data_IF_392790371510
#
_entry.id   IF_392790371510
#
_cell.length_a   1.000
_cell.length_b   1.000
_cell.length_c   1.000
_cell.angle_alpha   90.00
_cell.angle_beta   90.00
_cell.angle_gamma   90.00
#
_symmetry.space_group_name_H-M   'P 1'
#
loop_
_entity.id
_entity.type
_entity.pdbx_description
1 polymer ?
#
# COMPACT_ATOMS: atom_id res chain seq x y z
N UNK A 1 46.67 1.04 22.70
CA UNK A 1 45.99 1.41 21.95
C UNK A 1 44.71 2.04 21.93
N UNK A 2 44.39 3.43 22.40
CA UNK A 2 43.41 4.18 22.51
C UNK A 2 43.11 4.40 21.15
N UNK A 3 41.53 4.32 20.86
CA UNK A 3 40.94 4.59 19.34
C UNK A 3 39.91 5.41 19.66
N UNK A 4 40.07 6.63 19.21
CA UNK A 4 39.42 7.79 19.33
C UNK A 4 38.53 8.18 18.80
N UNK A 5 36.96 8.16 18.87
CA UNK A 5 35.83 8.75 18.72
C UNK A 5 35.52 10.10 18.72
N UNK A 6 35.72 10.02 16.98
CA UNK A 6 35.36 11.70 16.73
C UNK A 6 34.24 11.64 15.96
N UNK A 7 33.34 12.22 16.98
CA UNK A 7 31.87 12.39 16.56
C UNK A 7 31.81 13.65 15.69
N UNK A 8 31.76 13.28 14.21
CA UNK A 8 31.51 14.67 13.22
C UNK A 8 30.17 15.37 13.72
N UNK A 9 30.30 16.49 14.11
CA UNK A 9 28.97 17.49 13.78
C UNK A 9 28.28 17.93 12.20
N UNK A 10 27.33 17.06 12.14
CA UNK A 10 26.28 17.84 11.08
C UNK A 10 26.20 19.16 10.68
N UNK A 11 26.36 19.71 9.53
CA UNK A 11 26.33 20.91 9.20
C UNK A 11 25.30 22.04 9.41
N UNK A 12 25.70 23.34 10.03
CA UNK A 12 24.52 24.27 9.96
C UNK A 12 23.64 24.71 8.64
N UNK A 13 22.44 24.33 8.61
CA UNK A 13 21.62 24.88 7.46
C UNK A 13 21.71 26.58 7.43
N UNK A 14 21.72 27.13 6.63
CA UNK A 14 21.91 28.48 6.73
C UNK A 14 20.19 28.65 6.24
N UNK A 15 19.75 29.61 7.15
CA UNK A 15 18.07 29.71 7.49
C UNK A 15 17.79 31.19 6.33
N UNK A 16 17.73 31.05 5.37
CA UNK A 16 16.29 32.14 4.36
C UNK A 16 14.86 32.38 4.52
N UNK A 17 14.55 33.22 5.51
CA UNK A 17 13.12 33.06 5.60
C UNK A 17 12.07 34.06 4.88
N UNK A 18 11.87 33.71 3.71
CA UNK A 18 10.80 34.07 3.19
C UNK A 18 10.15 32.64 3.76
N UNK A 19 9.18 33.02 4.24
CA UNK A 19 8.22 31.51 4.35
C UNK A 19 7.44 31.09 3.29
N UNK A 20 7.91 30.43 2.61
CA UNK A 20 6.96 29.64 1.89
C UNK A 20 5.62 29.53 1.72
N UNK A 21 4.95 29.80 1.24
CA UNK A 21 3.44 28.92 1.83
C UNK A 21 2.90 27.91 2.56
N UNK A 22 2.46 28.15 3.98
CA UNK A 22 2.47 26.75 4.71
C UNK A 22 2.22 25.61 4.22
N UNK A 23 2.89 24.33 3.86
CA UNK A 23 2.65 23.57 3.08
C UNK A 23 1.45 22.49 3.57
N UNK A 24 0.51 22.06 3.14
CA UNK A 24 -0.33 21.24 3.28
C UNK A 24 0.04 19.66 2.35
N UNK A 25 -0.50 18.70 3.32
CA UNK A 25 -0.08 17.31 2.82
C UNK A 25 -1.16 16.88 2.52
N UNK A 26 -1.65 16.00 1.35
CA UNK A 26 -2.92 15.85 0.58
C UNK A 26 -2.81 14.08 1.22
N UNK A 27 -3.55 14.48 1.93
CA UNK A 27 -3.60 12.08 2.86
C UNK A 27 -4.00 11.04 0.95
N UNK A 28 -4.74 11.66 0.59
CA UNK A 28 -4.93 10.75 -0.40
C UNK A 28 -4.30 10.95 -1.59
N UNK A 29 -3.52 11.57 -2.06
CA UNK A 29 -2.50 11.96 -3.02
C UNK A 29 -0.84 11.65 -2.72
N UNK A 30 -0.84 11.41 -1.12
CA UNK A 30 0.23 10.52 -0.28
C UNK A 30 0.16 9.10 -0.58
N UNK A 31 -1.34 8.80 0.11
CA UNK A 31 -1.51 7.03 -0.05
C UNK A 31 -1.09 6.37 -1.38
N UNK A 32 -1.59 7.34 -2.51
CA UNK A 32 -1.53 7.18 -3.88
C UNK A 32 0.28 6.69 -4.15
N UNK A 33 1.17 7.66 -3.56
CA UNK A 33 2.69 7.54 -4.06
C UNK A 33 3.17 6.58 -3.19
N UNK A 34 2.26 6.35 -2.16
CA UNK A 34 2.92 5.28 -0.94
C UNK A 34 3.06 3.89 -1.53
N UNK A 35 1.69 3.77 -1.48
CA UNK A 35 1.65 2.35 -2.28
C UNK A 35 2.14 2.37 -3.77
N UNK A 36 2.11 2.95 -4.74
CA UNK A 36 3.23 2.94 -5.83
C UNK A 36 4.44 3.08 -5.21
N UNK A 37 5.76 3.41 -4.50
CA UNK A 37 6.97 3.15 -4.52
C UNK A 37 6.93 2.19 -3.46
N UNK A 38 6.21 2.25 -2.48
CA UNK A 38 6.39 0.84 -1.22
C UNK A 38 5.62 -0.46 -2.40
N UNK A 39 4.56 -0.55 -3.23
CA UNK A 39 4.62 -1.83 -3.96
C UNK A 39 5.39 -2.26 -4.99
N UNK A 40 6.37 -1.13 -6.02
CA UNK A 40 7.13 -1.35 -7.11
C UNK A 40 8.31 -1.88 -6.64
N UNK A 41 8.60 -1.41 -5.56
CA UNK A 41 10.10 -2.08 -4.85
C UNK A 41 9.87 -2.97 -3.54
N UNK A 42 9.01 -3.52 -3.56
CA UNK A 42 9.01 -4.51 -2.04
C UNK A 42 10.04 -5.60 -2.35
N UNK A 43 10.88 -5.82 -1.74
CA UNK A 43 12.07 -6.51 -2.15
C UNK A 43 12.05 -8.05 -1.68
N UNK A 44 10.78 -8.42 -1.29
CA UNK A 44 10.33 -9.93 -1.06
C UNK A 44 9.74 -10.45 -2.60
N UNK A 45 9.36 -9.50 -3.20
CA UNK A 45 8.86 -9.90 -4.46
C UNK A 45 9.33 -9.26 -5.35
N UNK A 46 10.82 -8.53 -5.65
CA UNK A 46 11.65 -8.44 -6.96
C UNK A 46 12.03 -9.16 -7.71
N UNK A 47 11.71 -8.92 -8.89
CA UNK A 47 11.69 -9.39 -10.50
C UNK A 47 10.53 -10.54 -10.22
N UNK A 48 9.26 -10.33 -9.88
CA UNK A 48 8.61 -11.95 -9.50
C UNK A 48 7.84 -11.92 -10.68
N UNK A 49 7.22 -12.75 -11.35
CA UNK A 49 6.33 -12.91 -12.19
C UNK A 49 5.42 -14.04 -11.78
N UNK A 50 4.31 -14.28 -12.18
CA UNK A 50 2.84 -14.63 -11.47
C UNK A 50 2.98 -16.22 -12.27
N UNK A 51 3.24 -17.09 -11.83
CA UNK A 51 2.96 -18.48 -12.28
C UNK A 51 2.04 -19.22 -12.14
N UNK A 52 1.03 -19.43 -11.46
CA UNK A 52 0.07 -19.82 -10.96
C UNK A 52 -0.39 -19.31 -9.99
N UNK A 53 -2.04 -19.59 -10.26
CA UNK A 53 -3.07 -18.87 -8.96
C UNK A 53 -3.78 -20.30 -8.72
N UNK A 54 -3.99 -20.55 -7.20
CA UNK A 54 -4.71 -21.55 -6.66
C UNK A 54 -5.75 -21.48 -6.24
N UNK A 55 -7.66 -21.92 -6.24
CA UNK A 55 -8.23 -20.99 -5.04
C UNK A 55 -9.03 -22.38 -4.58
N UNK A 56 -9.53 -22.15 -2.99
CA UNK A 56 -9.93 -23.18 -2.44
C UNK A 56 -9.66 -24.32 -2.26
N UNK A 57 -9.79 -25.42 -2.78
CA UNK A 57 -9.75 -26.89 -2.72
C UNK A 57 -8.98 -27.43 -4.08
N UNK A 58 -8.36 -26.15 -4.84
CA UNK A 58 -7.68 -26.73 -5.85
C UNK A 58 -5.68 -26.85 -5.04
N UNK A 59 -5.15 -27.30 -6.11
CA UNK A 59 -3.48 -27.83 -5.94
C UNK A 59 -2.61 -26.98 -6.59
N UNK A 60 -2.09 -26.67 -6.35
CA UNK A 60 -0.59 -26.58 -7.71
C UNK A 60 -0.23 -27.29 -9.08
N UNK A 61 -0.38 -27.16 -10.00
CA UNK A 61 0.02 -28.30 -10.72
C UNK A 61 1.01 -28.40 -11.39
N UNK A 62 1.82 -27.16 -11.31
CA UNK A 62 3.08 -26.98 -11.83
C UNK A 62 4.24 -27.06 -10.71
N UNK A 63 3.72 -26.99 -9.10
CA UNK A 63 4.87 -27.09 -8.01
C UNK A 63 4.11 -27.54 -7.18
N UNK A 64 5.05 -28.02 -5.96
CA UNK A 64 4.30 -28.88 -4.62
C UNK A 64 5.09 -27.79 -3.42
N UNK A 65 4.15 -26.61 -3.01
CA UNK A 65 4.12 -25.47 -2.17
C UNK A 65 2.71 -25.45 -1.12
N UNK A 66 2.05 -26.51 -0.96
CA UNK A 66 1.05 -26.38 -0.09
C UNK A 66 1.36 -27.47 1.31
N UNK A 67 1.20 -27.33 1.93
CA UNK A 67 1.34 -28.25 2.93
C UNK A 67 -0.11 -28.54 4.01
N UNK A 68 -0.09 -29.24 4.98
CA UNK A 68 -1.34 -30.14 5.56
C UNK A 68 -2.14 -28.80 6.24
N UNK A 69 -1.29 -27.81 6.39
CA UNK A 69 -1.92 -27.16 7.66
C UNK A 69 -2.78 -26.10 6.55
N UNK A 70 -2.47 -25.72 5.19
CA UNK A 70 -3.61 -24.66 4.27
C UNK A 70 -4.40 -25.94 3.82
N UNK A 71 -4.32 -27.40 3.42
CA UNK A 71 -5.34 -28.35 3.19
C UNK A 71 -6.44 -28.10 4.02
N UNK A 72 -5.76 -28.04 5.56
CA UNK A 72 -6.90 -27.94 6.54
C UNK A 72 -7.71 -26.81 6.51
N UNK A 73 -7.33 -25.83 5.98
CA UNK A 73 -7.93 -24.33 6.22
C UNK A 73 -9.03 -24.46 5.29
N UNK A 74 -10.26 -23.94 6.14
CA UNK A 74 -11.84 -23.48 5.10
C UNK A 74 -11.61 -22.42 4.16
N UNK A 75 -12.24 -22.35 3.35
CA UNK A 75 -12.40 -21.79 2.42
C UNK A 75 -13.61 -20.42 2.47
N UNK A 76 -13.09 -19.22 2.09
CA UNK A 76 -12.04 -19.18 0.70
C UNK A 76 -10.87 -18.62 1.30
N UNK A 77 -10.05 -19.94 -0.02
CA UNK A 77 -8.63 -19.29 0.37
C UNK A 77 -7.98 -19.33 -1.07
N UNK A 78 -6.71 -18.12 -1.25
CA UNK A 78 -6.19 -18.14 -2.17
C UNK A 78 -4.79 -18.45 -1.91
N UNK A 79 -3.69 -19.13 -2.77
CA UNK A 79 -2.35 -19.49 -3.18
C UNK A 79 -1.93 -18.90 -4.28
N UNK A 80 -0.91 -18.29 -4.65
CA UNK A 80 -0.07 -17.79 -5.61
C UNK A 80 1.45 -18.19 -5.36
N UNK A 81 1.92 -18.88 -6.96
CA UNK A 81 3.56 -19.20 -6.62
C UNK A 81 3.61 -17.97 -8.08
N UNK A 82 5.13 -17.57 -7.58
CA UNK A 82 5.57 -16.53 -8.38
C UNK A 82 7.02 -17.23 -8.72
N UNK A 83 7.63 -16.93 -9.68
CA UNK A 83 8.80 -17.66 -10.38
C UNK A 83 9.68 -16.34 -9.98
N UNK A 84 11.00 -16.04 -9.58
CA UNK A 84 12.06 -14.89 -9.51
C UNK A 84 12.78 -14.86 -11.06
N UNK A 85 12.43 -13.51 -11.65
CA UNK A 85 12.99 -14.04 -13.33
C UNK A 85 13.54 -12.33 -12.89
N UNK A 86 14.77 -12.42 -13.14
CA UNK A 86 15.67 -10.78 -12.92
C UNK A 86 15.28 -10.46 -14.38
N UNK A 87 15.68 -9.19 -15.06
CA UNK A 87 15.44 -8.65 -16.29
C UNK A 87 16.90 -8.94 -16.72
N UNK A 88 17.21 -8.82 -18.12
CA UNK A 88 18.23 -9.41 -18.53
C UNK A 88 19.33 -7.92 -19.01
N UNK A 89 18.52 -6.63 -19.42
CA UNK A 89 18.44 -5.68 -19.26
C UNK A 89 18.63 -4.48 -18.50
N UNK A 90 17.67 -4.30 -17.79
CA UNK A 90 17.09 -3.18 -17.30
C UNK A 90 17.10 -3.36 -15.30
N UNK A 91 18.19 -4.05 -14.45
CA UNK A 91 18.11 -3.83 -13.15
C UNK A 91 17.21 -3.09 -12.49
N UNK A 92 16.92 -1.89 -12.88
CA UNK A 92 15.58 -0.95 -12.69
C UNK A 92 14.82 -0.93 -12.64
N UNK A 93 14.19 -1.58 -13.48
CA UNK A 93 13.07 -1.95 -13.87
C UNK A 93 12.31 -2.48 -12.53
N UNK A 94 10.88 -1.45 -12.11
CA UNK A 94 9.71 -1.79 -11.53
C UNK A 94 9.46 -2.88 -11.55
N UNK A 95 8.45 -3.37 -10.58
CA UNK A 95 7.40 -4.50 -10.34
C UNK A 95 6.31 -4.06 -10.25
N UNK A 96 5.22 -4.03 -11.32
CA UNK A 96 3.75 -2.89 -11.58
C UNK A 96 2.57 -4.16 -11.81
N UNK A 97 1.50 -4.08 -11.32
CA UNK A 97 0.56 -5.08 -11.62
C UNK A 97 0.32 -5.35 -13.28
N UNK A 98 1.33 -4.42 -14.30
CA UNK A 98 0.87 -4.70 -15.72
C UNK A 98 2.20 -5.42 -16.34
N UNK A 99 3.41 -5.64 -15.43
CA UNK A 99 4.30 -6.43 -15.71
C UNK A 99 4.89 -7.86 -14.86
N UNK A 100 3.66 -8.15 -13.97
CA UNK A 100 3.26 -9.16 -13.08
C UNK A 100 3.24 -10.81 -13.84
N UNK A 101 3.16 -10.66 -14.89
CA UNK A 101 2.58 -11.83 -15.84
C UNK A 101 4.41 -11.96 -16.22
N UNK A 102 4.76 -13.62 -16.88
CA UNK A 102 5.74 -13.91 -17.48
C UNK A 102 5.66 -13.67 -19.51
N UNK A 103 7.07 -13.78 -19.96
CA UNK A 103 6.59 -13.48 -21.45
C UNK A 103 6.94 -14.73 -22.13
N UNK A 104 6.52 -15.97 -22.88
CA UNK A 104 4.92 -15.49 -23.22
C UNK A 104 4.25 -15.63 -21.96
N UNK A 105 3.06 -15.61 -22.48
CA UNK A 105 1.88 -15.30 -21.13
C UNK A 105 1.41 -16.83 -21.17
N UNK A 106 1.17 -17.86 -19.86
CA UNK A 106 1.18 -18.64 -19.96
C UNK A 106 -0.71 -19.28 -20.04
N UNK A 107 -1.06 -20.19 -20.64
CA UNK A 107 -2.32 -20.61 -20.95
C UNK A 107 -3.47 -20.64 -19.49
N UNK A 108 -2.80 -21.15 -18.79
CA UNK A 108 -3.72 -20.83 -17.18
C UNK A 108 -3.71 -19.25 -16.75
N UNK A 109 -2.87 -18.38 -17.42
CA UNK A 109 -3.07 -16.93 -16.54
C UNK A 109 -3.60 -16.43 -17.44
N UNK A 110 -3.97 -16.34 -19.16
CA UNK A 110 -3.66 -15.74 -20.34
C UNK A 110 -5.59 -14.83 -20.09
N UNK A 111 -6.43 -15.71 -19.23
CA UNK A 111 -7.58 -15.11 -19.10
C UNK A 111 -7.58 -13.94 -17.65
N UNK A 112 -6.91 -13.94 -17.29
CA UNK A 112 -6.76 -12.91 -15.69
C UNK A 112 -7.19 -11.30 -16.54
N UNK A 113 -7.93 -10.57 -16.09
CA UNK A 113 -8.37 -9.62 -16.30
C UNK A 113 -6.92 -8.30 -15.33
N UNK A 114 -7.00 -7.10 -16.34
CA UNK A 114 -5.76 -6.26 -15.81
C UNK A 114 -6.80 -5.71 -13.57
N UNK A 115 -7.78 -6.08 -13.56
CA UNK A 115 -8.36 -5.80 -12.22
C UNK A 115 -7.67 -6.87 -11.12
N UNK A 116 -8.05 -8.45 -11.96
CA UNK A 116 -7.77 -9.33 -11.10
C UNK A 116 -6.35 -9.45 -10.82
N UNK A 117 -5.12 -8.93 -11.83
CA UNK A 117 -3.60 -8.87 -11.52
C UNK A 117 -3.59 -7.92 -10.88
N UNK A 118 -3.91 -7.05 -10.57
CA UNK A 118 -3.90 -5.45 -9.46
C UNK A 118 -4.09 -6.24 -8.50
N UNK A 119 -5.24 -6.71 -7.92
CA UNK A 119 -5.60 -7.64 -6.93
C UNK A 119 -4.91 -8.96 -6.49
N UNK A 120 -4.11 -10.01 -7.18
CA UNK A 120 -3.23 -10.67 -6.82
C UNK A 120 -1.71 -9.90 -6.34
N UNK A 121 -1.49 -8.95 -7.39
CA UNK A 121 -0.40 -7.93 -7.44
C UNK A 121 -0.39 -7.35 -5.17
N UNK A 122 -1.32 -6.46 -5.52
CA UNK A 122 -1.58 -5.94 -3.58
C UNK A 122 -1.45 -7.52 -2.86
N UNK A 123 -3.10 -7.88 -3.11
CA UNK A 123 -3.21 -9.14 -2.01
C UNK A 123 -1.58 -10.08 -1.60
N UNK A 124 -0.98 -10.58 -2.61
CA UNK A 124 0.55 -11.27 -2.22
C UNK A 124 1.51 -10.16 -1.74
N UNK A 125 1.77 -8.97 -2.01
CA UNK A 125 2.59 -7.91 -1.14
C UNK A 125 2.15 -7.36 -0.47
N UNK A 126 0.98 -7.50 0.49
CA UNK A 126 0.17 -7.14 1.56
C UNK A 126 0.42 -7.93 2.73
N UNK A 127 0.83 -8.58 2.48
CA UNK A 127 1.39 -9.93 3.68
C UNK A 127 1.88 -9.05 4.58
N UNK A 128 1.80 -9.01 6.16
CA UNK A 128 2.15 -8.42 6.95
C UNK A 128 2.91 -6.81 6.63
N UNK A 129 2.24 -6.36 5.57
CA UNK A 129 2.86 -4.71 5.73
C UNK A 129 1.58 -3.40 6.17
N UNK A 130 0.62 -4.40 6.70
CA UNK A 130 0.52 -3.14 7.52
C UNK A 130 1.26 -2.55 8.56
N UNK A 131 2.16 -3.18 9.45
CA UNK A 131 3.16 -2.39 10.28
C UNK A 131 4.33 -1.81 9.49
N UNK A 132 4.52 -2.11 8.02
CA UNK A 132 5.36 -1.64 7.22
C UNK A 132 5.06 -0.47 6.98
N UNK A 133 3.50 -0.19 6.51
CA UNK A 133 3.27 1.02 5.98
C UNK A 133 3.03 2.38 6.90
N UNK A 134 2.41 1.68 8.11
CA UNK A 134 2.49 2.49 9.57
C UNK A 134 4.12 3.20 9.93
N UNK A 135 5.23 2.01 9.73
CA UNK A 135 6.75 2.57 9.50
C UNK A 135 6.77 3.61 8.44
N UNK A 136 6.63 3.45 7.40
CA UNK A 136 6.43 4.09 6.42
C UNK A 136 6.11 5.55 6.03
N UNK A 137 4.75 5.80 6.88
CA UNK A 137 4.32 7.06 7.15
C UNK A 137 4.79 7.66 8.27
N UNK A 138 5.67 6.83 9.36
CA UNK A 138 6.04 7.70 10.15
C UNK A 138 7.27 8.30 9.89
N UNK A 139 7.86 7.39 9.27
CA UNK A 139 9.61 7.81 8.07
C UNK A 139 9.13 9.35 7.40
N UNK A 140 8.23 9.28 6.71
CA UNK A 140 8.00 10.07 5.62
C UNK A 140 7.68 11.64 6.64
N UNK A 141 6.60 11.46 7.52
CA UNK A 141 5.95 12.61 8.33
C UNK A 141 7.44 12.92 9.40
N UNK A 142 8.59 12.14 9.62
CA UNK A 142 9.83 13.07 10.44
C UNK A 142 10.48 14.06 9.43
N UNK A 143 9.78 14.10 8.29
CA UNK A 143 10.53 15.19 7.47
C UNK A 143 9.79 16.76 7.57
N UNK A 144 8.80 16.42 8.50
CA UNK A 144 7.69 17.53 8.68
C UNK A 144 7.60 18.24 10.09
N UNK A 145 7.68 19.15 10.83
CA UNK A 145 7.13 19.66 12.00
C UNK A 145 5.63 19.47 12.45
N UNK A 146 5.45 18.81 13.43
CA UNK A 146 4.09 18.20 13.82
C UNK A 146 2.84 18.95 13.49
N UNK A 147 3.04 20.21 13.25
CA UNK A 147 2.12 21.54 13.24
C UNK A 147 2.02 21.37 11.61
N UNK A 148 2.51 20.89 11.04
CA UNK A 148 2.30 20.68 9.81
C UNK A 148 0.49 20.16 9.13
N UNK A 149 -0.07 20.93 8.51
CA UNK A 149 -1.28 20.94 7.78
C UNK A 149 -1.47 19.79 7.16
N UNK A 150 -2.69 18.83 7.42
CA UNK A 150 -2.94 17.38 6.12
C UNK A 150 -4.33 17.94 6.12
N UNK A 151 -4.62 17.75 4.69
CA UNK A 151 -5.69 17.95 4.40
C UNK A 151 -6.36 16.36 3.92
N UNK A 152 -7.31 16.33 4.55
CA UNK A 152 -7.96 14.78 4.59
C UNK A 152 -9.35 14.62 3.30
N UNK A 153 -9.26 14.11 2.36
CA UNK A 153 -10.34 13.96 1.09
C UNK A 153 -11.07 12.83 1.61
N UNK A 154 -11.89 12.05 1.47
CA UNK A 154 -12.47 11.20 1.73
C UNK A 154 -13.54 10.59 0.79
N UNK A 155 -13.74 9.16 0.50
CA UNK A 155 -14.60 8.48 -0.57
C UNK A 155 -16.23 9.40 -0.13
N UNK A 156 -16.51 9.78 1.22
CA UNK A 156 -17.95 10.06 1.12
C UNK A 156 -17.99 11.58 0.71
N UNK A 157 -16.85 12.10 0.12
CA UNK A 157 -17.35 13.79 0.04
C UNK A 157 -16.54 14.61 1.27
N UNK A 158 -16.41 13.83 2.12
CA UNK A 158 -15.43 15.05 3.27
C UNK A 158 -14.28 15.77 3.15
N UNK A 159 -14.24 16.90 3.17
CA UNK A 159 -12.78 17.59 2.89
C UNK A 159 -12.37 18.42 4.14
N UNK A 160 -11.30 17.93 4.83
CA UNK A 160 -10.93 18.81 6.49
C UNK A 160 -9.94 18.74 6.30
N UNK A 161 -9.03 19.52 7.28
CA UNK A 161 -7.84 20.35 7.43
C UNK A 161 -7.83 19.99 8.48
N UNK A 162 -6.83 18.90 8.99
CA UNK A 162 -5.97 18.59 10.44
C UNK A 162 -4.38 19.03 10.67
N UNK A 163 -3.75 18.65 11.20
CA UNK A 163 -2.64 18.43 11.75
C UNK A 163 -1.88 17.16 12.09
N UNK A 164 -0.43 17.11 11.53
CA UNK A 164 0.49 15.82 11.81
C UNK A 164 0.21 15.47 13.46
N UNK A 165 0.27 16.02 14.26
CA UNK A 165 0.18 16.22 15.97
C UNK A 165 -1.27 15.08 16.34
N UNK A 166 -2.82 15.25 15.46
CA UNK A 166 -3.07 14.77 15.49
C UNK A 166 -3.44 13.27 15.14
N UNK A 167 -2.68 12.91 14.08
CA UNK A 167 -2.10 11.31 14.20
C UNK A 167 -2.10 10.43 15.42
N UNK A 168 -2.65 9.31 15.10
CA UNK A 168 -2.69 8.24 15.84
C UNK A 168 -2.38 6.75 14.98
N UNK A 169 -2.32 5.76 15.70
CA UNK A 169 -1.82 4.40 15.10
C UNK A 169 -2.39 3.41 15.86
N UNK A 170 -3.67 2.80 15.00
CA UNK A 170 -4.77 2.02 16.09
C UNK A 170 -4.50 0.44 15.66
N UNK A 171 -4.62 -0.18 16.49
CA UNK A 171 -3.88 -1.59 16.23
C UNK A 171 -5.34 -2.29 16.77
N UNK A 172 -5.39 -3.23 15.82
CA UNK A 172 -6.69 -3.90 15.77
C UNK A 172 -6.20 -5.28 15.94
N UNK A 173 -7.13 -6.17 16.44
CA UNK A 173 -7.49 -8.03 16.89
C UNK A 173 -8.53 -8.32 16.02
N UNK A 174 -7.82 -8.98 14.79
CA UNK A 174 -8.81 -9.48 13.95
C UNK A 174 -8.89 -10.99 14.04
N UNK A 175 -10.26 -11.40 15.08
CA UNK A 175 -10.79 -12.86 14.91
C UNK A 175 -11.42 -13.13 14.31
N UNK A 176 -10.78 -14.23 13.97
CA UNK A 176 -11.88 -15.19 12.72
C UNK A 176 -11.27 -14.62 11.50
N UNK A 177 -10.08 -14.59 10.63
CA UNK A 177 -10.24 -14.10 9.42
C UNK A 177 -10.88 -15.02 8.40
N UNK A 178 -11.74 -14.19 7.25
CA UNK A 178 -12.48 -14.49 6.33
C UNK A 178 -12.23 -15.25 5.49
N UNK A 179 -11.27 -15.03 5.15
CA UNK A 179 -9.75 -15.58 3.71
C UNK A 179 -8.63 -15.45 4.35
N UNK A 180 -8.04 -16.87 3.87
CA UNK A 180 -6.83 -17.06 3.72
C UNK A 180 -6.17 -17.02 2.65
N UNK A 181 -4.97 -15.99 2.39
CA UNK A 181 -4.02 -15.96 1.58
C UNK A 181 -2.50 -16.84 1.62
N UNK A 182 -2.03 -17.46 0.57
CA UNK A 182 -0.40 -18.12 0.70
C UNK A 182 0.03 -17.11 -0.52
N UNK A 183 1.15 -16.20 -0.34
CA UNK A 183 2.03 -16.49 -1.37
C UNK A 183 3.26 -16.56 -1.42
N UNK A 184 4.07 -17.59 -2.62
CA UNK A 184 4.90 -18.59 -2.22
C UNK A 184 5.52 -17.75 -3.70
N UNK A 185 7.17 -17.23 -3.48
CA UNK A 185 8.33 -17.27 -4.26
C UNK A 185 9.45 -18.34 -4.33
N UNK A 186 9.89 -18.21 -5.59
CA UNK A 186 10.26 -19.13 -5.82
C UNK A 186 12.02 -18.87 -6.91
N UNK A 187 13.11 -19.14 -6.34
CA UNK A 187 13.05 -20.80 -6.06
C UNK A 187 13.59 -21.00 -3.84
N UNK A 188 12.71 -19.80 -3.19
CA UNK A 188 13.45 -20.19 -2.05
C UNK A 188 12.14 -20.97 -1.59
N UNK A 189 10.99 -20.97 -1.99
CA UNK A 189 9.64 -21.72 -1.59
C UNK A 189 8.79 -20.49 -0.53
N UNK A 190 9.90 -19.83 0.18
CA UNK A 190 8.96 -19.85 1.20
C UNK A 190 7.71 -18.68 0.73
N UNK A 191 6.56 -19.30 1.84
CA UNK A 191 5.17 -18.80 1.76
C UNK A 191 5.38 -17.74 2.87
N UNK A 192 4.09 -16.47 2.17
CA UNK A 192 3.80 -15.84 2.91
C UNK A 192 1.83 -15.90 3.03
N UNK A 193 1.79 -16.24 4.30
CA UNK A 193 0.79 -16.60 4.87
C UNK A 193 -0.17 -15.03 5.59
N UNK A 194 -1.32 -15.19 4.99
CA UNK A 194 -2.17 -13.88 5.42
C UNK A 194 -3.85 -14.79 5.98
N UNK A 195 -4.62 -14.72 6.91
CA UNK A 195 -5.61 -15.38 7.90
C UNK A 195 -5.52 -16.59 7.99
N UNK A 196 -3.71 -17.31 8.51
CA UNK A 196 -4.32 -18.49 8.65
C UNK A 196 -4.38 -19.28 10.57
N UNK A 197 -3.89 -17.90 10.80
CA UNK A 197 -3.88 -18.10 12.46
C UNK A 197 -5.65 -17.53 12.71
N UNK A 198 -5.99 -17.73 13.96
CA UNK A 198 -7.45 -17.51 14.61
C UNK A 198 -7.47 -15.88 14.71
N UNK A 199 -6.65 -15.53 15.19
CA UNK A 199 -6.70 -13.83 15.36
C UNK A 199 -5.16 -13.34 14.73
N UNK A 200 -5.40 -12.29 13.82
CA UNK A 200 -4.54 -11.75 13.26
C UNK A 200 -4.54 -9.82 13.59
N UNK A 201 -3.23 -9.55 13.57
CA UNK A 201 -2.86 -8.16 14.00
C UNK A 201 -3.12 -7.43 12.90
N UNK A 202 -3.82 -6.20 13.08
CA UNK A 202 -3.49 -4.88 11.74
C UNK A 202 -3.32 -3.83 12.40
N UNK A 203 -2.57 -2.78 11.89
CA UNK A 203 -2.43 -1.86 12.55
C UNK A 203 -2.83 -0.38 10.82
N UNK A 204 -3.53 0.46 11.57
CA UNK A 204 -3.64 1.85 10.32
C UNK A 204 -3.37 2.78 11.26
N UNK A 205 -3.53 3.85 10.05
CA UNK A 205 -2.84 5.48 10.56
C UNK A 205 -4.52 6.34 10.98
N UNK A 206 -4.82 6.91 12.28
CA UNK A 206 -5.99 7.68 12.43
C UNK A 206 -5.46 8.94 12.10
N UNK A 207 -6.73 10.02 11.99
CA UNK A 207 -6.71 11.50 11.98
C UNK A 207 -7.92 11.73 12.13
N UNK A 208 -8.07 12.36 13.10
CA UNK A 208 -9.25 12.85 13.83
C UNK A 208 -10.90 12.15 13.79
N UNK A 209 -10.95 10.72 13.45
CA UNK A 209 -11.42 9.63 13.26
C UNK A 209 -12.24 9.60 11.71
N UNK A 210 -10.88 9.60 11.12
CA UNK A 210 -10.56 9.11 9.98
C UNK A 210 -9.62 8.34 9.82
N UNK A 211 -9.67 6.88 9.16
CA UNK A 211 -8.54 5.87 9.10
C UNK A 211 -7.95 5.45 7.37
N UNK A 212 -7.20 5.83 7.57
CA UNK A 212 -5.93 5.19 5.98
C UNK A 212 -5.46 4.55 6.86
N UNK A 213 -5.91 3.87 5.95
CA UNK A 213 -5.12 1.87 5.59
C UNK A 213 -4.99 1.59 3.89
N UNK A 214 -3.35 1.01 4.20
CA UNK A 214 -2.67 1.37 2.80
C UNK A 214 -2.35 -0.22 2.61
N UNK A 215 -3.17 -1.27 3.18
CA UNK A 215 -2.71 -2.60 3.56
C UNK A 215 -4.00 -3.47 3.02
N UNK A 216 -5.25 -2.72 3.72
CA UNK A 216 -6.65 -3.56 3.31
C UNK A 216 -6.65 -4.76 2.18
N UNK A 217 -5.89 -4.43 1.04
CA UNK A 217 -5.56 -5.24 -0.21
C UNK A 217 -5.31 -6.77 0.03
N UNK A 218 -4.57 -6.86 1.29
CA UNK A 218 -4.19 -8.18 1.21
C UNK A 218 -5.39 -9.44 1.85
N UNK A 219 -6.83 -8.59 1.95
CA UNK A 219 -8.45 -9.38 2.08
C UNK A 219 -8.70 -9.57 0.83
N UNK A 220 -7.84 -9.01 -0.77
CA UNK A 220 -7.88 -9.48 -2.06
C UNK A 220 -9.20 -8.21 -2.21
N UNK A 221 -10.31 -8.32 -3.29
CA UNK A 221 -11.15 -7.43 -3.56
C UNK A 221 -12.39 -6.58 -2.55
N UNK A 222 -12.82 -7.57 -1.61
CA UNK A 222 -13.20 -6.80 -0.22
C UNK A 222 -12.30 -6.13 0.39
N UNK A 223 -11.30 -5.99 0.61
CA UNK A 223 -9.88 -5.39 0.69
C UNK A 223 -10.20 -4.00 -0.26
N UNK A 224 -10.44 -3.85 -1.27
CA UNK A 224 -10.43 -1.84 -1.93
C UNK A 224 -11.33 -1.33 -1.37
N UNK A 225 -10.35 0.11 -1.49
CA UNK A 225 -11.21 1.42 -0.90
C UNK A 225 -12.38 1.45 -2.20
N UNK A 226 -13.20 2.99 -1.72
CA UNK A 226 -13.93 3.30 -2.51
C UNK A 226 -15.15 2.49 -3.12
N UNK A 227 -15.58 1.39 -2.70
CA UNK A 227 -16.63 0.22 -2.94
C UNK A 227 -15.85 -0.13 -4.27
N UNK A 228 -14.81 -0.75 -3.77
CA UNK A 228 -13.95 -1.59 -5.12
C UNK A 228 -12.96 -1.08 -5.99
N UNK A 229 -12.68 -0.43 -5.76
CA UNK A 229 -12.07 0.93 -6.81
C UNK A 229 -10.60 1.36 -6.43
N UNK A 230 -10.44 1.86 -4.92
CA UNK A 230 -9.09 1.79 -4.59
C UNK A 230 -7.96 0.78 -4.14
N UNK A 231 -6.87 1.02 -4.46
CA UNK A 231 -5.86 0.14 -3.74
C UNK A 231 -5.51 -0.14 -2.34
N UNK A 232 -6.49 1.55 -1.72
CA UNK A 232 -6.09 1.77 -0.11
C UNK A 232 -7.64 1.97 0.42
N UNK A 233 -7.83 2.10 1.74
CA UNK A 233 -8.75 2.61 2.32
C UNK A 233 -8.66 3.78 3.11
N UNK A 234 -9.52 4.98 2.75
CA UNK A 234 -9.54 6.61 3.71
C UNK A 234 -10.79 6.40 3.68
N UNK A 235 -11.55 6.82 5.30
CA UNK A 235 -12.70 6.94 5.52
C UNK A 235 -12.97 6.89 6.78
N UNK A 236 -14.13 7.33 7.23
CA UNK A 236 -14.83 7.54 8.78
C UNK A 236 -14.24 6.50 9.54
N UNK A 237 -14.16 6.15 10.64
CA UNK A 237 -13.82 5.28 11.80
C UNK A 237 -14.57 4.74 11.60
N UNK A 238 -15.86 5.25 11.72
CA UNK A 238 -17.08 3.93 12.07
C UNK A 238 -17.68 3.33 10.95
N UNK A 239 -17.04 3.93 9.24
CA UNK A 239 -17.24 3.11 8.68
C UNK A 239 -16.36 2.06 8.44
N UNK A 240 -14.83 2.13 8.93
CA UNK A 240 -14.10 1.77 8.78
C UNK A 240 -14.14 0.02 9.83
N UNK A 241 -14.46 0.27 10.75
CA UNK A 241 -15.06 -0.64 11.97
C UNK A 241 -15.95 -1.37 11.12
N UNK A 242 -17.22 -1.15 10.23
CA UNK A 242 -18.39 -1.89 9.73
C UNK A 242 -17.65 -2.49 8.54
N UNK A 243 -16.65 -2.31 8.21
CA UNK A 243 -15.68 -2.86 6.90
C UNK A 243 -14.71 -4.18 7.81
N UNK A 244 -14.52 -4.26 8.89
CA UNK A 244 -13.26 -4.95 9.34
C UNK A 244 -14.32 -6.23 9.59
N UNK A 245 -15.53 -6.28 9.58
CA UNK A 245 -16.61 -7.18 9.62
C UNK A 245 -16.43 -7.75 7.86
N UNK A 246 -15.97 -7.61 7.30
CA UNK A 246 -16.05 -8.02 5.51
C UNK A 246 -15.28 -9.43 5.69
N UNK A 247 -13.95 -9.01 6.33
CA UNK A 247 -12.30 -9.94 6.23
C UNK A 247 -12.24 -10.40 7.79
N UNK A 248 -12.82 -10.12 9.09
CA UNK A 248 -12.93 -10.55 10.37
C UNK A 248 -14.07 -10.95 10.74
N UNK A 249 -14.26 -12.02 11.22
CA UNK A 249 -15.88 -12.76 11.82
C UNK A 249 -16.31 -11.51 12.98
N UNK A 250 -15.12 -11.39 13.96
CA UNK A 250 -14.84 -10.50 15.44
C UNK A 250 -13.92 -9.91 15.39
N UNK A 251 -14.02 -8.61 14.52
CA UNK A 251 -12.88 -7.66 15.03
C UNK A 251 -13.00 -6.60 16.64
N UNK A 252 -12.10 -6.74 17.18
CA UNK A 252 -12.08 -6.42 18.09
C UNK A 252 -11.82 -4.66 18.02
N UNK A 253 -13.06 -3.88 17.81
CA UNK A 253 -13.08 -2.62 17.99
C UNK A 253 -13.16 -1.64 19.19
N UNK A 254 -13.24 -2.47 19.92
CA UNK A 254 -13.37 -1.71 21.58
C UNK A 254 -12.42 -1.88 22.17
N UNK A 255 -11.78 -2.92 21.97
CA UNK A 255 -9.54 -2.50 23.36
C UNK A 255 -9.10 -2.35 21.96
N UNK A 256 -8.84 -1.41 21.43
CA UNK A 256 -7.59 -1.24 19.88
C UNK A 256 -7.02 -0.46 20.97
N UNK A 257 -5.62 -1.13 20.86
CA UNK A 257 -4.56 0.02 20.84
C UNK A 257 -4.22 1.40 20.52
N UNK A 258 -4.21 1.87 21.24
CA UNK A 258 -3.62 3.21 20.73
C UNK A 258 -2.38 3.53 20.42
N UNK A 259 -1.18 4.26 19.72
CA UNK A 259 0.01 4.46 19.91
C UNK A 259 0.07 5.67 19.28
N UNK A 260 1.56 6.81 19.28
CA UNK A 260 1.40 7.83 18.52
C UNK A 260 2.95 6.89 17.64
N UNK A 261 3.65 6.01 17.95
CA UNK A 261 4.86 5.35 17.11
C UNK A 261 4.79 3.96 17.39
N UNK A 262 5.37 3.27 16.49
CA UNK A 262 5.44 1.80 16.65
C UNK A 262 7.22 1.62 16.06
N UNK A 263 7.83 0.69 16.68
CA UNK A 263 9.35 0.34 16.16
C UNK A 263 8.88 -0.25 14.69
N UNK A 264 10.34 -0.01 14.20
CA UNK A 264 10.27 -0.57 12.78
C UNK A 264 10.12 -2.04 13.28
N UNK A 265 9.65 -2.76 11.80
CA UNK A 265 9.98 -4.90 11.88
C UNK A 265 11.50 -4.84 12.15
N UNK A 266 12.05 -5.60 12.82
CA UNK A 266 12.88 -5.88 13.02
C UNK A 266 14.24 -6.82 12.02
N UNK A 267 13.02 -6.87 10.84
CA UNK A 267 13.61 -7.95 9.55
C UNK A 267 14.70 -6.64 8.73
N UNK A 268 15.84 -7.90 8.77
CA UNK A 268 16.76 -7.01 8.43
C UNK A 268 16.98 -6.58 7.05
N UNK A 269 17.02 -5.34 7.06
CA UNK A 269 16.81 -4.06 5.67
C UNK A 269 15.55 -3.61 5.24
N UNK A 270 14.58 -4.17 6.03
CA UNK A 270 13.50 -4.05 5.90
C UNK A 270 13.14 -2.30 6.38
N UNK A 271 14.13 -1.86 7.18
CA UNK A 271 13.79 -0.22 7.72
C UNK A 271 14.59 0.50 6.50
N UNK A 272 16.15 -0.22 6.24
CA UNK A 272 16.58 0.54 5.47
C UNK A 272 16.13 1.37 4.24
N UNK A 273 15.10 -0.11 3.87
CA UNK A 273 14.30 -0.23 2.49
C UNK A 273 13.09 0.83 2.70
N UNK A 274 12.18 1.10 3.58
CA UNK A 274 10.97 1.71 4.34
C UNK A 274 11.55 3.47 4.50
N UNK A 275 12.87 3.31 4.59
CA UNK A 275 13.73 4.68 4.80
C UNK A 275 13.43 5.47 3.32
N UNK A 276 14.03 4.10 2.06
CA UNK A 276 14.12 5.06 0.75
C UNK A 276 12.90 5.33 0.11
N UNK A 277 12.15 4.10 0.30
CA UNK A 277 10.92 4.78 0.29
C UNK A 277 10.36 5.90 0.60
N UNK A 278 10.18 6.48 1.77
CA UNK A 278 9.55 7.61 2.11
C UNK A 278 10.44 8.97 1.43
N UNK A 279 11.97 8.85 1.63
CA UNK A 279 12.54 9.79 0.25
C UNK A 279 12.32 9.73 -0.82
N UNK A 280 12.15 8.62 -1.48
CA UNK A 280 11.72 8.75 -2.83
C UNK A 280 9.98 9.06 -2.99
N UNK A 281 9.31 8.92 -2.02
CA UNK A 281 7.83 9.64 -1.72
C UNK A 281 8.07 11.73 -1.37
N UNK A 282 8.91 11.61 -0.52
CA UNK A 282 9.69 13.10 -0.08
C UNK A 282 9.63 13.61 -1.41
N UNK A 283 10.84 13.17 -1.97
CA UNK A 283 11.49 13.81 -3.64
C UNK A 283 9.94 14.15 -4.65
N UNK A 284 8.76 12.78 -4.93
CA UNK A 284 8.23 13.28 -5.76
C UNK A 284 7.33 14.68 -5.26
N UNK A 285 6.59 14.19 -3.82
CA UNK A 285 5.84 15.31 -3.65
C UNK A 285 6.73 16.45 -3.15
N UNK A 286 7.82 16.87 -3.34
CA UNK A 286 8.57 18.02 -3.38
C UNK A 286 8.51 18.89 -5.12
N UNK A 287 8.25 17.64 -5.52
CA UNK A 287 8.27 17.86 -7.00
C UNK A 287 7.12 18.35 -7.96
N UNK A 288 5.95 17.81 -7.06
CA UNK A 288 4.40 17.89 -7.48
C UNK A 288 3.99 18.74 -8.71
N UNK A 289 4.76 20.15 -8.25
CA UNK A 289 4.08 20.73 -9.18
C UNK A 289 4.57 20.91 -10.63
N UNK A 290 5.50 20.03 -10.89
CA UNK A 290 6.09 19.74 -12.49
C UNK A 290 6.11 18.14 -12.60
N UNK A 291 6.21 17.30 -11.73
CA UNK A 291 5.87 16.10 -11.42
C UNK A 291 5.04 15.15 -11.39
N UNK A 292 3.69 14.92 -12.38
CA UNK A 292 2.39 14.67 -11.81
C UNK A 292 2.51 13.13 -11.44
N UNK A 293 1.48 12.56 -10.99
CA UNK A 293 1.34 10.98 -10.53
C UNK A 293 -0.30 10.74 -11.11
N UNK A 294 -0.45 9.71 -11.29
CA UNK A 294 -1.38 8.95 -11.94
C UNK A 294 -2.72 9.23 -10.06
N UNK A 295 -3.81 9.63 -10.30
CA UNK A 295 -4.65 9.18 -9.19
C UNK A 295 -5.58 8.23 -9.04
N UNK A 296 -4.78 7.05 -9.31
CA UNK A 296 -5.32 6.00 -9.53
C UNK A 296 -4.37 4.80 -8.52
N UNK A 297 -3.52 4.88 -9.27
CA UNK A 297 -2.23 3.80 -8.47
C UNK A 297 -0.84 4.52 -8.63
N UNK A 298 -0.92 6.14 -8.76
CA UNK A 298 -0.02 6.66 -8.07
C UNK A 298 1.69 6.73 -9.09
N UNK A 299 1.41 5.99 -10.56
CA UNK A 299 2.69 5.79 -11.57
C UNK A 299 2.92 6.97 -11.95
N UNK A 300 4.34 7.48 -11.64
CA UNK A 300 4.40 8.86 -13.06
C UNK A 300 4.61 8.34 -14.46
N UNK A 301 3.71 9.05 -15.39
CA UNK A 301 3.73 9.14 -16.28
C UNK A 301 3.53 10.17 -17.47
N UNK A 302 3.37 10.22 -18.69
CA UNK A 302 2.85 11.12 -19.48
C UNK A 302 1.50 10.58 -19.84
N UNK A 303 1.06 10.97 -18.82
CA UNK A 303 -0.55 11.06 -18.20
C UNK A 303 -1.88 11.58 -18.96
N UNK A 304 -2.99 11.09 -19.15
CA UNK A 304 -3.84 11.90 -19.76
C UNK A 304 -4.46 12.52 -18.39
N UNK A 305 -5.04 14.12 -18.93
CA UNK A 305 -5.56 15.06 -18.26
C UNK A 305 -6.88 14.67 -18.07
N UNK A 306 -7.71 15.18 -16.76
CA UNK A 306 -9.08 15.08 -16.76
C UNK A 306 -9.23 16.42 -17.56
N UNK A 307 -10.42 16.46 -18.30
CA UNK A 307 -11.09 17.15 -19.30
C UNK A 307 -11.75 18.26 -18.71
N UNK A 308 -12.13 18.10 -17.35
CA UNK A 308 -12.96 19.16 -16.99
C UNK A 308 -11.46 20.15 -15.19
N UNK A 309 -11.13 19.73 -14.72
CA UNK A 309 -10.62 20.27 -13.95
C UNK A 309 -9.03 20.45 -14.70
N UNK A 310 -8.60 19.54 -15.95
CA UNK A 310 -7.06 19.82 -15.96
C UNK A 310 -5.85 19.39 -14.96
N UNK A 311 -6.13 19.63 -13.78
CA UNK A 311 -4.91 19.25 -12.23
C UNK A 311 -4.94 17.63 -12.13
N UNK A 312 -6.12 17.03 -12.96
CA UNK A 312 -5.70 15.12 -12.13
C UNK A 312 -5.28 14.70 -13.19
N UNK A 313 -4.24 13.86 -13.42
CA UNK A 313 -3.59 13.14 -14.41
C UNK A 313 -3.74 11.25 -13.62
N UNK A 314 -4.04 10.51 -15.32
CA UNK A 314 -4.46 9.44 -15.15
C UNK A 314 -3.21 8.43 -16.04
N UNK A 315 -2.42 7.13 -16.04
CA UNK A 315 -2.16 6.45 -16.86
C UNK A 315 -3.09 6.14 -17.86
N UNK A 316 -4.49 5.59 -17.64
CA UNK A 316 -5.20 5.52 -19.06
C UNK A 316 -6.80 5.62 -18.67
N UNK A 317 -7.53 5.86 -19.53
CA UNK A 317 -9.18 5.75 -19.31
C UNK A 317 -9.81 4.78 -18.49
N UNK A 318 -9.14 3.57 -18.33
CA UNK A 318 -9.29 2.85 -16.94
C UNK A 318 -9.09 3.33 -15.85
N UNK A 319 -7.92 3.49 -15.49
CA UNK A 319 -7.22 4.29 -13.99
C UNK A 319 -8.48 6.09 -13.79
N UNK A 320 -8.87 6.64 -14.98
CA UNK A 320 -9.86 8.11 -15.09
C UNK A 320 -10.67 7.20 -14.01
N UNK A 321 -11.54 6.21 -14.88
CA UNK A 321 -13.10 5.12 -14.57
C UNK A 321 -12.85 4.87 -13.26
N UNK A 322 -11.60 4.38 -12.97
CA UNK A 322 -11.32 3.65 -11.30
C UNK A 322 -11.82 4.88 -10.27
N UNK A 323 -10.82 5.91 -10.69
CA UNK A 323 -11.04 6.87 -9.53
C UNK A 323 -11.84 8.06 -9.72
N UNK A 324 -12.44 8.09 -10.79
CA UNK A 324 -13.86 8.77 -10.71
C UNK A 324 -14.90 9.21 -10.12
N UNK A 325 -15.21 7.68 -9.52
CA UNK A 325 -16.06 8.44 -7.76
C UNK A 325 -15.38 9.24 -6.83
N UNK A 326 -14.35 8.51 -6.89
CA UNK A 326 -13.61 10.29 -5.80
C UNK A 326 -13.26 10.89 -6.15
N UNK A 327 -12.88 11.10 -7.53
CA UNK A 327 -11.87 12.48 -8.29
C UNK A 327 -13.54 13.73 -8.32
N UNK A 328 -14.32 13.15 -9.03
CA UNK A 328 -15.75 13.61 -9.13
C UNK A 328 -16.17 14.68 -8.26
N UNK A 329 -16.04 14.28 -6.70
CA UNK A 329 -16.61 15.34 -5.45
C UNK A 329 -15.43 16.70 -4.93
N UNK A 330 -14.46 16.55 -6.01
CA UNK A 330 -13.05 17.65 -5.27
C UNK A 330 -13.23 17.94 -7.11
N UNK A 331 -13.68 17.59 -8.02
CA UNK A 331 -13.11 18.22 -9.59
C UNK A 331 -13.72 19.91 -9.87
N UNK A 332 -13.33 20.49 -9.72
CA UNK A 332 -12.81 21.93 -9.79
C UNK A 332 -14.30 22.62 -11.04
N UNK A 333 -13.82 21.91 -12.00
CA UNK A 333 -14.01 21.91 -13.42
C UNK A 333 -15.56 21.00 -13.48
N UNK A 334 -16.16 20.51 -12.43
CA UNK A 334 -17.43 19.81 -12.36
C UNK A 334 -18.33 20.68 -12.34
N UNK A 335 -19.33 21.55 -13.21
CA UNK A 335 -20.36 22.38 -13.04
C UNK A 335 -21.57 21.82 -12.81
#
# INVERSE_FOLDING_TARGET
MRVSKTCRSLTTFVNNPQMAPAEILDLYDLALLFNYERGSSEPRYRYTKLREVVRDNESFQTVRLLNAAWAARPSPKVAFAFDTIPPKDNLDELDLPTNILPTPIPLNLAHLSSKELETIYWQARNHDACYKSVTLLQHFFEYYPLETSIRIRTSAGANYITTLSHRDIIEFKLHGPKMATNACVLPSGTGHFTGMQDVMDHAVLGFDGTILDLTSMQFGDVGRGLGGKSVFVLEKQETYYERLKKFAEKPDTVNVKHSFYIFPPEEPGVNEWLLDVARKVKERWDRRATEHWCGHCGAPAEMMRCSLCKDAYYCDKGHQAAAWPFHKKFCTGKK
#
